data_IF_852179632708
#
_entry.id   IF_852179632708
#
_cell.length_a   1.000
_cell.length_b   1.000
_cell.length_c   1.000
_cell.angle_alpha   90.00
_cell.angle_beta   90.00
_cell.angle_gamma   90.00
#
_symmetry.space_group_name_H-M   'P 1'
#
loop_
_entity.id
_entity.type
_entity.pdbx_description
1 polymer ?
#
# COMPACT_ATOMS: atom_id res chain seq x y z
N UNK A 1 -8.99 -9.06 -11.18
CA UNK A 1 -7.45 -8.90 -10.45
C UNK A 1 -6.44 -8.27 -11.00
N UNK A 2 -6.60 -8.07 -12.51
CA UNK A 2 -5.60 -8.15 -13.54
C UNK A 2 -5.30 -7.10 -13.73
N UNK A 3 -5.87 -6.10 -13.30
CA UNK A 3 -6.02 -4.43 -13.26
C UNK A 3 -4.82 -4.51 -12.16
N UNK A 4 -5.03 -4.71 -10.61
CA UNK A 4 -3.73 -4.55 -9.74
C UNK A 4 -2.50 -5.08 -10.34
N UNK A 5 -2.93 -6.38 -10.95
CA UNK A 5 -1.54 -7.19 -11.36
C UNK A 5 -0.58 -6.39 -12.21
N UNK A 6 -1.16 -6.06 -13.27
CA UNK A 6 -0.78 -4.79 -14.54
C UNK A 6 -0.27 -3.80 -13.68
N UNK A 7 -1.25 -3.39 -13.07
CA UNK A 7 -0.78 -1.83 -12.34
C UNK A 7 0.52 -2.27 -11.57
N UNK A 8 0.96 -3.14 -11.06
CA UNK A 8 1.92 -3.48 -9.82
C UNK A 8 3.47 -3.84 -10.81
N UNK A 9 2.82 -4.30 -12.38
CA UNK A 9 4.60 -4.65 -12.67
C UNK A 9 4.80 -3.29 -13.42
N UNK A 10 4.12 -2.74 -13.64
CA UNK A 10 4.20 -1.03 -14.17
C UNK A 10 5.13 -0.20 -12.78
N UNK A 11 4.75 -0.42 -11.88
CA UNK A 11 4.67 0.63 -10.34
C UNK A 11 4.68 -0.72 -9.22
N UNK A 12 6.44 -1.35 -9.57
CA UNK A 12 6.22 -2.68 -7.90
C UNK A 12 6.58 -2.00 -6.63
N UNK A 13 6.58 -0.30 -6.41
CA UNK A 13 6.89 0.33 -5.44
C UNK A 13 5.30 0.79 -4.77
N UNK A 14 4.24 1.01 -5.49
CA UNK A 14 2.84 1.14 -5.17
C UNK A 14 2.33 0.19 -4.23
N UNK A 15 2.21 1.09 -2.69
CA UNK A 15 1.68 -0.06 -1.75
C UNK A 15 0.18 0.28 -1.93
N UNK A 16 -0.98 -0.27 -1.35
CA UNK A 16 -2.19 -0.31 -0.91
C UNK A 16 -2.92 0.90 -1.11
N UNK A 17 -2.16 2.06 -0.62
CA UNK A 17 -2.37 3.29 -0.29
C UNK A 17 -2.44 3.98 -1.70
N UNK A 18 -1.26 4.25 -2.62
CA UNK A 18 -0.86 4.72 -3.47
C UNK A 18 -2.23 3.48 -5.25
N UNK A 19 -1.95 2.07 -5.22
CA UNK A 19 -2.87 1.59 -5.80
C UNK A 19 -4.12 1.92 -5.67
N UNK A 20 -5.17 2.09 -4.31
CA UNK A 20 -6.07 2.73 -4.20
C UNK A 20 -6.47 4.18 -4.97
N UNK A 21 -5.45 5.12 -4.95
CA UNK A 21 -5.81 6.19 -5.61
C UNK A 21 -5.43 6.23 -7.04
N UNK A 22 -4.48 5.19 -7.65
CA UNK A 22 -4.46 4.99 -8.57
C UNK A 22 -5.76 4.72 -9.41
N UNK A 23 -6.40 3.29 -8.86
CA UNK A 23 -7.52 3.07 -9.14
C UNK A 23 -8.81 3.71 -8.92
N UNK A 24 -9.10 4.73 -8.82
CA UNK A 24 -9.59 5.80 -8.70
C UNK A 24 -9.75 6.68 -9.36
N UNK A 25 -8.55 7.27 -9.79
CA UNK A 25 -8.60 8.09 -11.16
C UNK A 25 -8.78 7.12 -12.50
N UNK A 26 -9.02 6.04 -12.31
CA UNK A 26 -9.43 4.96 -13.49
C UNK A 26 -10.61 5.02 -13.19
N UNK A 27 -11.68 5.22 -12.27
CA UNK A 27 -12.70 5.17 -12.17
C UNK A 27 -13.62 4.11 -11.16
N UNK A 28 -12.80 3.15 -10.54
CA UNK A 28 -12.58 2.20 -9.60
C UNK A 28 -13.15 2.58 -8.42
N UNK A 29 -14.25 1.99 -7.73
CA UNK A 29 -15.02 2.45 -6.79
C UNK A 29 -13.99 1.41 -5.85
N UNK A 30 -12.89 1.50 -5.36
CA UNK A 30 -12.36 0.47 -4.59
C UNK A 30 -11.05 1.37 -3.31
N UNK A 31 -11.87 1.19 -1.80
CA UNK A 31 -11.16 1.69 -1.41
C UNK A 31 -9.92 1.17 -0.80
N UNK A 32 -8.94 1.69 0.26
CA UNK A 32 -7.92 1.08 -0.06
C UNK A 32 -7.95 -0.27 1.05
N UNK A 33 -8.82 -0.48 2.11
CA UNK A 33 -8.99 -1.91 2.50
C UNK A 33 -8.96 -2.79 1.56
N UNK A 34 -10.62 -2.84 0.38
CA UNK A 34 -10.31 -3.62 -0.79
C UNK A 34 -9.23 -4.07 -1.21
N UNK A 35 -8.61 -3.22 -1.86
CA UNK A 35 -7.33 -3.08 -2.37
C UNK A 35 -6.35 -4.09 -1.77
N UNK A 36 -5.80 -3.45 -0.37
CA UNK A 36 -5.09 -4.27 0.49
C UNK A 36 -5.11 -5.21 0.49
N UNK A 37 -6.60 -6.07 0.83
CA UNK A 37 -7.03 -7.30 0.91
C UNK A 37 -6.89 -7.94 -0.37
N UNK A 38 -6.74 -7.52 -1.71
CA UNK A 38 -6.74 -7.84 -2.94
C UNK A 38 -5.08 -8.09 -3.38
N UNK A 39 -4.34 -7.18 -2.80
CA UNK A 39 -2.96 -6.95 -3.35
C UNK A 39 -2.12 -8.75 -1.91
N UNK A 40 -2.88 -8.66 -0.86
CA UNK A 40 -2.34 -10.02 -0.05
C UNK A 40 -2.87 -11.19 -0.48
N UNK A 41 -4.01 -11.07 -1.34
CA UNK A 41 -4.77 -12.32 -1.76
C UNK A 41 -3.65 -12.94 -3.15
N UNK A 42 -2.96 -12.23 -3.82
CA UNK A 42 -2.06 -12.13 -4.78
C UNK A 42 -0.82 -12.26 -4.88
N UNK A 43 -0.42 -12.05 -3.46
CA UNK A 43 1.01 -12.09 -2.75
C UNK A 43 1.87 -11.27 -3.69
N UNK A 44 1.12 -9.95 -3.31
CA UNK A 44 1.67 -7.99 -4.06
C UNK A 44 2.70 -7.80 -2.94
N UNK A 45 3.52 -7.80 -2.37
CA UNK A 45 4.43 -7.05 -2.05
C UNK A 45 5.22 -5.75 -2.35
N UNK A 46 5.03 -4.47 -2.36
CA UNK A 46 5.53 -3.42 -2.83
C UNK A 46 6.89 -3.73 -2.80
N UNK A 47 8.16 -2.81 -3.27
CA UNK A 47 9.50 -2.91 -3.29
C UNK A 47 9.43 -1.36 -2.65
N UNK A 48 9.40 -1.13 -1.81
CA UNK A 48 9.86 -0.45 -0.43
C UNK A 48 10.10 -0.21 0.94
N UNK A 49 11.09 0.29 1.71
CA UNK A 49 11.35 0.08 2.71
C UNK A 49 9.61 0.71 3.75
N UNK A 50 9.71 -0.44 4.40
CA UNK A 50 8.39 -0.37 5.56
C UNK A 50 8.46 0.61 6.50
N UNK A 51 8.07 1.88 6.92
CA UNK A 51 8.06 2.51 8.14
C UNK A 51 8.62 1.85 9.21
N UNK A 52 9.89 2.03 10.08
CA UNK A 52 10.38 1.45 11.35
C UNK A 52 9.23 1.77 12.60
N UNK A 53 7.69 1.93 12.39
CA UNK A 53 6.86 2.47 13.32
C UNK A 53 7.15 1.72 15.00
N UNK A 54 7.63 0.73 15.03
CA UNK A 54 8.20 -0.14 16.20
C UNK A 54 9.06 0.60 17.10
N UNK A 55 9.89 1.68 16.11
CA UNK A 55 10.99 2.36 17.18
C UNK A 55 10.46 3.81 16.90
N UNK A 56 10.00 4.37 18.70
CA UNK A 56 10.46 5.80 18.34
C UNK A 56 10.86 6.78 18.09
N UNK A 57 11.11 7.75 17.69
CA UNK A 57 12.05 8.61 17.15
C UNK A 57 12.83 9.23 18.29
N UNK A 58 13.89 9.25 18.80
CA UNK A 58 15.08 9.66 20.23
C UNK A 58 14.26 10.85 20.24
N UNK A 59 13.47 12.02 20.09
CA UNK A 59 13.02 13.36 20.28
C UNK A 59 11.42 13.17 20.97
N UNK A 60 10.62 12.14 20.84
CA UNK A 60 9.32 11.58 21.18
C UNK A 60 9.67 12.08 22.52
N UNK A 61 8.67 12.35 23.27
CA UNK A 61 8.39 12.20 25.41
C UNK A 61 7.52 11.05 25.42
N UNK A 62 8.66 10.19 26.45
CA UNK A 62 7.80 9.04 26.77
C UNK A 62 7.60 9.19 28.22
N UNK A 63 6.30 9.15 27.97
CA UNK A 63 5.44 9.40 29.40
C UNK A 63 4.93 7.95 30.31
N UNK A 64 5.31 8.20 31.68
CA UNK A 64 5.50 6.86 32.52
C UNK A 64 3.77 6.60 32.41
#
# INVERSE_FOLDING_TARGET
MDIIDRQFLETPWYGSRQMARHMQRQGHKCGRHRVRRLMRLMRLVPIYQAPKTSKKHPEHKIYP
#
